data_IF_919100215257
#
_entry.id   IF_919100215257
#
_cell.length_a   1.000
_cell.length_b   1.000
_cell.length_c   1.000
_cell.angle_alpha   90.00
_cell.angle_beta   90.00
_cell.angle_gamma   90.00
#
_symmetry.space_group_name_H-M   'P 1'
#
loop_
_entity.id
_entity.type
_entity.pdbx_description
1 polymer ?
#
# COMPACT_ATOMS: atom_id res chain seq x y z
N UNK A 1 -23.79 -8.64 15.39
CA UNK A 1 -22.97 -8.79 15.18
C UNK A 1 -23.04 -8.39 12.87
N UNK A 2 -22.79 -7.17 12.85
CA UNK A 2 -22.51 -6.78 11.65
C UNK A 2 -21.32 -7.59 10.15
N UNK A 3 -21.96 -8.10 9.23
CA UNK A 3 -21.45 -8.73 8.22
C UNK A 3 -21.04 -8.06 7.14
N UNK A 4 -19.31 -7.86 7.13
CA UNK A 4 -18.77 -7.14 6.28
C UNK A 4 -18.23 -7.99 4.97
N UNK A 5 -18.82 -8.24 3.91
CA UNK A 5 -18.10 -9.03 2.97
C UNK A 5 -16.92 -7.95 2.07
N UNK A 6 -16.01 -7.86 1.93
CA UNK A 6 -15.08 -8.01 0.75
C UNK A 6 -14.81 -8.49 -0.52
N UNK A 7 -14.01 -7.80 -1.40
CA UNK A 7 -13.40 -8.44 -2.26
C UNK A 7 -12.21 -8.58 -2.16
N UNK A 8 -11.12 -9.77 -2.01
CA UNK A 8 -9.99 -9.77 -2.24
C UNK A 8 -9.01 -10.41 -3.05
N UNK A 9 -8.27 -10.84 -3.81
CA UNK A 9 -7.82 -11.58 -4.24
C UNK A 9 -7.60 -12.92 -3.54
N UNK A 10 -7.59 -13.88 -4.41
CA UNK A 10 -7.40 -15.63 -3.59
C UNK A 10 -6.00 -15.46 -3.04
N UNK A 11 -4.90 -14.95 -3.86
CA UNK A 11 -3.80 -15.25 -3.56
C UNK A 11 -3.24 -14.58 -2.38
N UNK A 12 -4.01 -13.79 -2.09
CA UNK A 12 -3.91 -12.58 -0.93
C UNK A 12 -4.15 -13.11 -0.18
N UNK A 13 -5.48 -13.46 -0.17
CA UNK A 13 -6.80 -14.26 1.19
C UNK A 13 -5.72 -15.38 1.57
N UNK A 14 -4.98 -16.28 0.41
CA UNK A 14 -4.09 -17.60 0.86
C UNK A 14 -3.16 -17.29 1.66
N UNK A 15 -2.87 -16.22 1.30
CA UNK A 15 -1.19 -15.83 2.14
C UNK A 15 -1.56 -15.68 3.64
N UNK A 16 -2.62 -14.27 3.70
CA UNK A 16 -3.35 -13.58 4.85
C UNK A 16 -3.47 -15.07 5.71
N UNK A 17 -4.34 -15.83 5.59
CA UNK A 17 -4.59 -17.40 6.07
C UNK A 17 -3.05 -18.29 6.94
N UNK A 18 -2.17 -18.21 5.76
CA UNK A 18 -1.13 -18.86 6.45
C UNK A 18 -0.39 -18.08 7.26
N UNK A 19 -0.19 -16.42 6.87
CA UNK A 19 0.06 -15.72 8.31
C UNK A 19 -0.59 -15.81 9.26
N UNK A 20 -1.77 -15.95 9.87
CA UNK A 20 -2.58 -16.05 10.42
C UNK A 20 -2.43 -17.47 11.38
N UNK A 21 -2.22 -18.45 10.77
CA UNK A 21 -1.92 -19.50 11.20
C UNK A 21 -0.49 -19.69 12.32
N UNK A 22 0.50 -18.95 11.32
CA UNK A 22 1.95 -18.90 11.99
C UNK A 22 2.15 -17.94 13.19
N UNK A 23 1.44 -16.99 13.61
CA UNK A 23 0.84 -16.74 14.13
C UNK A 23 -0.10 -16.78 15.08
N UNK A 24 -0.55 -17.63 15.39
CA UNK A 24 -1.85 -19.21 15.71
C UNK A 24 -2.77 -17.87 16.35
N UNK A 25 -3.54 -17.12 15.60
CA UNK A 25 -4.27 -15.96 15.21
C UNK A 25 -5.57 -16.68 14.10
N UNK A 26 -6.74 -16.03 14.40
CA UNK A 26 -7.82 -15.92 13.43
C UNK A 26 -7.73 -14.57 12.38
N UNK A 27 -7.78 -14.66 11.50
CA UNK A 27 -7.80 -13.43 9.94
C UNK A 27 -9.07 -12.77 10.86
N UNK A 28 -10.18 -12.82 11.02
CA UNK A 28 -11.10 -11.83 11.63
C UNK A 28 -10.38 -11.56 12.95
N UNK A 29 -9.97 -12.08 13.92
CA UNK A 29 -8.94 -10.71 14.75
C UNK A 29 -8.20 -10.55 13.97
N UNK A 30 -7.15 -10.86 13.28
CA UNK A 30 -6.05 -9.59 12.35
C UNK A 30 -7.13 -7.99 11.73
N UNK A 31 -8.28 -8.67 11.14
CA UNK A 31 -8.67 -7.55 10.50
C UNK A 31 -9.48 -6.55 11.75
N UNK A 32 -9.81 -7.20 12.78
CA UNK A 32 -10.68 -6.67 13.44
C UNK A 32 -9.62 -5.29 14.39
N UNK A 33 -8.21 -5.77 14.73
CA UNK A 33 -7.15 -5.18 15.20
C UNK A 33 -6.79 -4.28 14.50
N UNK A 34 -6.48 -4.09 13.16
CA UNK A 34 -6.05 -3.16 11.72
C UNK A 34 -6.90 -2.17 11.94
N UNK A 35 -8.21 -2.72 11.74
CA UNK A 35 -9.47 -1.43 11.71
C UNK A 35 -9.37 -1.12 12.97
N UNK A 36 -9.29 -1.49 14.38
CA UNK A 36 -9.25 -0.66 15.36
C UNK A 36 -8.06 0.13 15.41
N UNK A 37 -6.67 -0.07 14.83
CA UNK A 37 -5.53 0.80 14.68
C UNK A 37 -5.89 1.50 13.84
N UNK A 38 -6.44 1.36 12.85
CA UNK A 38 -6.82 2.69 11.84
C UNK A 38 -7.80 3.39 12.51
N UNK A 39 -8.86 2.94 13.04
CA UNK A 39 -9.41 4.48 14.20
C UNK A 39 -8.87 4.54 14.95
N UNK A 40 -7.81 3.97 15.51
CA UNK A 40 -7.05 4.90 16.82
C UNK A 40 -5.99 6.19 15.85
N UNK A 41 -5.76 5.96 14.99
CA UNK A 41 -4.32 6.51 13.88
C UNK A 41 -5.00 7.89 12.83
N UNK A 42 -6.68 7.27 12.74
CA UNK A 42 -7.42 8.36 11.77
C UNK A 42 -8.10 9.39 12.86
N UNK A 43 -8.13 9.03 14.42
CA UNK A 43 -8.80 9.69 15.17
C UNK A 43 -8.24 10.54 16.06
N UNK A 44 -6.58 10.38 16.24
CA UNK A 44 -5.70 11.61 17.00
C UNK A 44 -5.62 12.76 16.10
N UNK A 45 -5.64 13.52 16.77
CA UNK A 45 -5.59 14.96 16.61
C UNK A 45 -4.69 15.24 15.77
N UNK A 46 -3.00 15.30 16.13
CA UNK A 46 -1.91 14.79 15.65
C UNK A 46 -1.87 14.43 14.10
N UNK A 47 -2.34 14.04 14.23
CA UNK A 47 -2.99 12.78 12.53
C UNK A 47 -3.97 13.93 11.69
N UNK A 48 -4.92 14.19 12.21
CA UNK A 48 -5.99 15.00 11.43
C UNK A 48 -4.88 15.97 10.37
N UNK A 49 -3.80 16.24 10.09
CA UNK A 49 -3.16 17.28 9.45
C UNK A 49 -3.64 16.77 7.65
N UNK A 50 -3.41 17.71 7.21
CA UNK A 50 -3.65 17.26 6.00
C UNK A 50 -2.47 16.52 4.79
N UNK A 51 -1.62 16.40 5.31
CA UNK A 51 -0.74 15.34 4.79
C UNK A 51 -0.87 14.03 4.73
N UNK A 52 -1.49 13.67 6.07
CA UNK A 52 -1.59 11.84 6.61
C UNK A 52 -2.85 11.19 5.73
N UNK A 53 -3.99 12.48 5.16
CA UNK A 53 -4.80 12.03 4.03
C UNK A 53 -4.25 11.84 2.58
N UNK A 54 -3.33 12.86 2.69
CA UNK A 54 -2.13 12.68 1.30
C UNK A 54 -1.76 11.25 0.90
N UNK A 55 -0.37 11.36 2.41
CA UNK A 55 -0.21 9.49 2.25
C UNK A 55 -1.15 8.62 2.04
N UNK A 56 -1.98 9.02 2.82
CA UNK A 56 -3.18 7.86 2.83
C UNK A 56 -3.97 7.40 1.20
N UNK A 57 -3.97 8.51 0.86
CA UNK A 57 -4.42 8.66 -0.99
C UNK A 57 -3.26 8.05 -1.76
N UNK A 58 -2.15 8.08 -1.36
CA UNK A 58 -0.92 7.61 -2.12
C UNK A 58 -1.05 6.29 -1.93
N UNK A 59 -1.05 5.43 -0.75
CA UNK A 59 -0.86 4.62 0.13
C UNK A 59 -2.21 3.58 -1.25
N UNK A 60 -3.48 4.07 -1.41
CA UNK A 60 -4.71 3.65 -2.46
C UNK A 60 -4.69 3.64 -3.50
N UNK A 61 -3.21 3.95 -3.89
CA UNK A 61 -3.07 4.19 -5.18
C UNK A 61 -4.04 5.13 -5.91
N UNK A 62 -4.27 6.73 -4.81
CA UNK A 62 -5.51 7.57 -5.93
C UNK A 62 -4.45 8.57 -6.46
N UNK A 63 -3.29 8.74 -5.79
CA UNK A 63 -2.67 10.00 -6.40
C UNK A 63 -1.12 9.57 -6.35
N UNK A 64 -0.30 9.37 -7.95
CA UNK A 64 0.38 9.30 -8.53
C UNK A 64 1.40 9.38 -7.77
N UNK A 65 2.50 9.16 -7.78
CA UNK A 65 4.07 9.60 -6.97
C UNK A 65 4.77 10.44 -6.82
N UNK A 66 4.79 11.05 -8.41
CA UNK A 66 5.42 12.35 -8.62
C UNK A 66 4.06 13.81 -8.52
N UNK A 67 3.25 13.36 -8.53
CA UNK A 67 2.36 14.35 -7.53
C UNK A 67 2.16 14.30 -5.82
N UNK A 68 2.29 13.30 -5.54
CA UNK A 68 3.00 13.41 -4.00
C UNK A 68 4.00 14.49 -3.78
N UNK A 69 4.94 14.08 -4.59
CA UNK A 69 6.10 14.27 -3.92
C UNK A 69 6.17 15.82 -4.24
N UNK A 70 5.11 16.33 -5.36
CA UNK A 70 5.12 18.09 -5.68
C UNK A 70 4.58 18.38 -4.89
N UNK A 71 3.53 18.18 -3.89
CA UNK A 71 2.39 18.96 -3.49
C UNK A 71 2.86 18.90 -1.65
N UNK A 72 3.48 17.59 -1.28
CA UNK A 72 4.03 17.67 -0.12
C UNK A 72 5.83 18.39 -0.12
N UNK A 73 6.37 18.93 -1.47
CA UNK A 73 7.42 19.48 -1.30
C UNK A 73 8.52 18.30 -0.62
N UNK A 74 8.57 17.07 -0.94
CA UNK A 74 9.32 15.92 -0.50
C UNK A 74 10.67 16.01 -1.77
N UNK A 75 11.70 15.96 -1.01
CA UNK A 75 12.87 16.21 -1.98
C UNK A 75 13.38 14.67 -2.35
N UNK A 76 13.19 13.77 -1.07
CA UNK A 76 13.63 12.03 -1.44
C UNK A 76 13.19 11.35 -0.88
N UNK A 77 12.63 9.98 -1.57
CA UNK A 77 12.20 8.78 -1.68
C UNK A 77 12.67 8.63 0.01
N UNK A 78 13.78 8.75 0.55
CA UNK A 78 13.82 8.23 1.95
C UNK A 78 12.76 8.82 2.86
N UNK A 79 12.54 10.26 2.76
CA UNK A 79 11.74 11.20 3.40
C UNK A 79 10.47 10.35 3.39
N UNK A 80 9.78 10.40 1.65
CA UNK A 80 8.04 9.85 2.00
C UNK A 80 8.22 8.13 2.52
N UNK A 81 9.40 7.36 2.51
CA UNK A 81 9.52 6.08 3.06
C UNK A 81 9.18 6.01 4.63
N UNK A 82 10.18 7.46 4.98
CA UNK A 82 10.01 7.00 6.80
C UNK A 82 8.15 8.23 6.72
N UNK A 83 8.20 9.03 6.44
CA UNK A 83 6.75 9.14 6.54
C UNK A 83 5.69 8.29 6.41
N UNK A 84 5.22 7.17 5.79
CA UNK A 84 4.95 6.12 5.39
C UNK A 84 5.22 5.19 6.84
N UNK A 85 6.44 4.98 6.96
CA UNK A 85 6.72 4.13 7.79
C UNK A 85 5.84 4.75 9.37
N UNK A 86 6.07 6.43 9.62
CA UNK A 86 5.49 7.02 10.60
C UNK A 86 3.84 7.14 10.35
N UNK A 87 3.33 7.10 9.70
CA UNK A 87 1.78 6.90 9.17
C UNK A 87 1.28 5.34 9.74
N UNK A 88 1.95 4.26 10.03
CA UNK A 88 1.89 2.96 9.62
C UNK A 88 1.36 2.57 8.72
N UNK A 89 1.38 3.21 7.10
CA UNK A 89 0.77 3.17 6.00
C UNK A 89 1.99 1.98 4.66
N UNK A 90 1.51 1.50 4.06
CA UNK A 90 1.50 0.61 3.57
C UNK A 90 2.63 1.67 1.94
N UNK A 91 3.52 1.27 2.03
CA UNK A 91 3.72 1.64 0.15
C UNK A 91 3.02 1.07 -1.03
N UNK A 92 2.29 2.05 -1.52
CA UNK A 92 1.25 1.89 -2.81
C UNK A 92 2.00 0.86 -3.28
N UNK A 93 1.54 -0.58 -3.99
CA UNK A 93 1.68 -1.21 -5.02
C UNK A 93 1.29 -0.45 -6.52
N UNK A 94 2.06 -0.45 -7.39
CA UNK A 94 1.52 -0.19 -8.72
C UNK A 94 0.03 -0.92 -9.05
N UNK A 95 -0.59 -0.29 -9.50
CA UNK A 95 -1.69 -1.38 -10.42
C UNK A 95 -1.11 -2.27 -11.77
N UNK A 96 -1.87 -3.30 -11.51
CA UNK A 96 -1.39 -4.54 -12.51
C UNK A 96 -1.15 -3.90 -13.91
N UNK A 97 -1.45 -2.93 -13.99
CA UNK A 97 -1.85 -2.36 -15.72
C UNK A 97 -0.33 -1.30 -15.91
N UNK A 98 -0.25 -0.92 -15.13
CA UNK A 98 0.81 0.36 -14.37
C UNK A 98 2.23 -0.84 -14.40
N UNK A 99 1.73 -1.56 -13.94
CA UNK A 99 3.40 -2.93 -13.47
C UNK A 99 3.41 -3.67 -15.08
N UNK A 100 2.34 -3.54 -15.73
CA UNK A 100 2.62 -4.04 -17.21
C UNK A 100 3.45 -3.24 -18.03
N UNK A 101 2.93 -1.94 -18.22
CA UNK A 101 3.55 -0.65 -18.93
C UNK A 101 4.87 -0.45 -18.49
N UNK A 102 4.84 -0.81 -17.43
CA UNK A 102 6.56 -0.86 -16.87
C UNK A 102 7.52 -2.13 -17.13
N UNK A 103 6.95 -3.18 -17.84
CA UNK A 103 7.39 -4.47 -17.82
C UNK A 103 7.56 -4.41 -19.70
N UNK A 104 7.26 -3.93 -20.25
CA UNK A 104 6.90 -3.97 -21.85
C UNK A 104 8.29 -3.01 -22.02
N UNK A 105 8.93 -2.00 -21.40
CA UNK A 105 10.11 -1.98 -22.13
C UNK A 105 11.42 -2.66 -21.54
N UNK A 106 11.00 -3.42 -20.30
CA UNK A 106 12.26 -4.53 -20.01
C UNK A 106 12.37 -5.80 -20.94
N UNK A 107 11.37 -6.13 -21.74
CA UNK A 107 10.71 -7.22 -22.47
C UNK A 107 11.58 -6.62 -24.15
N UNK A 108 11.55 -5.27 -24.34
CA UNK A 108 12.19 -5.14 -25.41
C UNK A 108 13.70 -5.10 -25.16
N UNK A 109 14.35 -4.88 -23.98
CA UNK A 109 15.37 -4.74 -23.84
C UNK A 109 16.18 -6.20 -23.58
N UNK A 110 15.53 -7.22 -23.16
CA UNK A 110 15.85 -8.12 -22.98
C UNK A 110 16.00 -9.49 -25.07
N UNK A 111 15.01 -8.65 -25.40
CA UNK A 111 14.56 -9.21 -27.14
C UNK A 111 16.39 -8.47 -27.78
N UNK A 112 15.99 -7.49 -27.78
CA UNK A 112 17.34 -6.37 -28.18
C UNK A 112 18.57 -7.22 -27.86
N UNK A 113 18.85 -7.91 -26.36
CA UNK A 113 20.38 -8.42 -26.26
C UNK A 113 20.14 -10.13 -26.69
N UNK A 114 19.17 -10.54 -26.77
CA UNK A 114 18.95 -12.16 -27.27
C UNK A 114 19.56 -12.24 -29.34
N UNK A 115 19.32 -11.18 -29.30
CA UNK A 115 19.69 -10.47 -30.85
C UNK A 115 21.09 -10.19 -31.53
N UNK A 116 21.99 -10.31 -30.24
CA UNK A 116 23.28 -9.97 -30.94
C UNK A 116 24.07 -11.49 -30.22
#
# INVERSE_FOLDING_TARGET
MPNVTFAIEDDLLRQAKMAAVQMNTSLNSIVRTLLAGFVTSVGEPNKQTGNYRRLLDFSLGRIPYRKLMAEMHIESDEQLFLMMCAADLPMPTLSSDEMAKMALPLDMLTDAAKSL
#
